data_IF_614538126601
#
_entry.id   IF_614538126601
#
_cell.length_a   1.000
_cell.length_b   1.000
_cell.length_c   1.000
_cell.angle_alpha   90.00
_cell.angle_beta   90.00
_cell.angle_gamma   90.00
#
_symmetry.space_group_name_H-M   'P 1'
#
loop_
_entity.id
_entity.type
_entity.pdbx_description
1 polymer ?
#
# COMPACT_ATOMS: atom_id res chain seq x y z
N UNK A 1 5.84 -9.54 2.20
CA UNK A 1 5.59 -8.83 0.77
C UNK A 1 6.76 -9.21 -0.13
N UNK A 2 5.51 -8.59 -1.47
CA UNK A 2 6.33 -8.85 -2.40
C UNK A 2 6.92 -7.32 -2.70
N UNK A 3 8.36 -7.41 -3.24
CA UNK A 3 8.87 -6.01 -4.09
C UNK A 3 7.85 -5.50 -5.26
N UNK A 4 7.14 -4.46 -5.35
CA UNK A 4 6.43 -3.74 -6.80
C UNK A 4 6.90 -2.37 -6.90
N UNK A 5 6.75 -1.56 -8.09
CA UNK A 5 7.58 -0.22 -8.25
C UNK A 5 5.65 0.36 -8.55
N UNK A 6 5.63 1.62 -8.20
CA UNK A 6 4.10 2.49 -7.99
C UNK A 6 3.87 2.18 -9.80
N UNK A 7 4.28 2.18 -10.95
CA UNK A 7 3.89 2.04 -12.25
C UNK A 7 3.45 0.89 -12.27
N UNK A 8 3.87 -0.18 -12.01
CA UNK A 8 3.81 -1.43 -12.27
C UNK A 8 2.35 -1.94 -11.26
N UNK A 9 2.12 -1.86 -9.95
CA UNK A 9 1.08 -1.87 -9.26
C UNK A 9 -0.18 -0.83 -9.55
N UNK A 10 0.30 0.16 -10.23
CA UNK A 10 -0.83 1.19 -10.80
C UNK A 10 -1.11 0.70 -12.15
N UNK A 11 -1.18 0.00 -13.12
CA UNK A 11 -1.10 -0.76 -14.05
C UNK A 11 -1.78 -2.43 -14.45
N UNK A 12 -0.91 -2.86 -12.96
CA UNK A 12 -1.86 -4.24 -12.92
C UNK A 12 -2.73 -3.66 -12.19
N UNK A 13 -2.90 -2.68 -11.34
CA UNK A 13 -4.54 -2.28 -10.70
C UNK A 13 -5.99 -1.61 -11.49
N UNK A 14 -5.11 -0.86 -11.87
CA UNK A 14 -6.54 -0.13 -13.08
C UNK A 14 -6.22 -0.76 -13.88
N UNK A 15 -5.73 -1.82 -14.73
CA UNK A 15 -6.06 -3.49 -15.42
C UNK A 15 -7.47 -4.20 -15.34
N UNK A 16 -7.38 -4.36 -13.70
CA UNK A 16 -8.73 -5.01 -13.12
C UNK A 16 -10.04 -4.04 -12.94
N UNK A 17 -9.42 -2.71 -12.55
CA UNK A 17 -10.66 -1.87 -11.83
C UNK A 17 -10.63 -0.74 -12.69
N UNK A 18 -10.75 -0.94 -14.10
CA UNK A 18 -11.66 0.50 -15.19
C UNK A 18 -11.75 1.08 -14.64
N UNK A 19 -12.43 2.04 -13.79
CA UNK A 19 -13.21 2.77 -13.46
C UNK A 19 -12.03 3.44 -12.15
N UNK A 20 -10.83 2.85 -11.74
CA UNK A 20 -10.05 3.63 -11.39
C UNK A 20 -9.07 5.01 -11.85
N UNK A 21 -8.76 6.14 -11.29
CA UNK A 21 -8.08 7.05 -11.92
C UNK A 21 -6.73 6.83 -11.25
N UNK A 22 -6.16 6.40 -12.40
CA UNK A 22 -4.71 5.77 -12.55
C UNK A 22 -3.36 7.53 -12.34
N UNK A 23 -3.67 8.55 -12.56
CA UNK A 23 -3.02 9.46 -11.79
C UNK A 23 -3.53 10.07 -10.28
N UNK A 24 -5.04 9.77 -10.08
CA UNK A 24 -5.02 9.78 -8.72
C UNK A 24 -4.34 8.46 -7.55
N UNK A 25 -4.75 7.49 -8.27
CA UNK A 25 -3.63 6.31 -7.69
C UNK A 25 -2.11 6.40 -7.24
N UNK A 26 -1.82 7.06 -8.49
CA UNK A 26 -0.16 7.24 -8.40
C UNK A 26 -0.15 7.80 -7.36
N UNK A 27 -0.60 9.13 -7.12
CA UNK A 27 -0.76 10.50 -6.07
C UNK A 27 -0.49 9.61 -4.94
N UNK A 28 -1.34 8.45 -4.50
CA UNK A 28 -1.89 8.50 -3.42
C UNK A 28 -0.93 7.61 -3.00
N UNK A 29 -0.45 6.98 -3.48
CA UNK A 29 0.44 6.02 -3.43
C UNK A 29 1.77 6.26 -3.20
N UNK A 30 2.07 7.79 -3.76
CA UNK A 30 3.22 8.44 -3.50
C UNK A 30 3.03 8.96 -1.95
N UNK A 31 2.07 9.47 -2.03
CA UNK A 31 1.54 9.98 -0.33
C UNK A 31 1.88 9.16 1.03
N UNK A 32 1.15 7.70 0.45
CA UNK A 32 1.44 6.45 1.25
C UNK A 32 3.07 6.47 1.68
N UNK A 33 3.71 6.24 0.58
CA UNK A 33 5.47 5.25 0.97
C UNK A 33 5.76 6.90 1.77
N UNK A 34 5.80 8.09 1.53
CA UNK A 34 5.92 9.25 2.15
C UNK A 34 5.55 8.97 3.87
N UNK A 35 4.26 8.76 4.25
CA UNK A 35 3.84 8.35 5.38
C UNK A 35 4.64 7.26 5.93
N UNK A 36 4.62 6.23 5.51
CA UNK A 36 5.17 4.90 5.71
C UNK A 36 6.49 5.40 6.07
N UNK A 37 7.74 6.26 5.73
CA UNK A 37 8.82 6.50 5.77
C UNK A 37 9.20 7.67 6.82
N UNK A 38 7.78 8.01 6.95
CA UNK A 38 7.69 9.30 8.63
C UNK A 38 7.26 8.64 9.52
N UNK A 39 7.03 6.98 9.54
CA UNK A 39 7.05 6.17 10.61
C UNK A 39 5.46 6.38 10.74
N UNK A 40 4.74 7.13 10.14
CA UNK A 40 2.96 6.52 10.48
C UNK A 40 2.79 5.41 10.54
N UNK A 41 1.70 4.54 11.65
CA UNK A 41 1.53 3.70 12.22
C UNK A 41 -0.05 3.92 11.87
N UNK A 42 -0.27 2.40 11.96
CA UNK A 42 -2.09 1.97 11.91
C UNK A 42 -2.78 2.51 13.22
N UNK A 43 -3.59 3.38 12.99
CA UNK A 43 -4.39 4.27 14.63
C UNK A 43 -5.10 2.72 14.97
N UNK A 44 -5.34 1.56 14.76
CA UNK A 44 -5.90 0.59 15.24
C UNK A 44 -5.04 0.09 16.55
N UNK A 45 -4.10 -0.58 15.89
CA UNK A 45 -3.24 -1.42 16.87
C UNK A 45 -1.46 -0.81 16.71
N UNK A 46 -1.44 0.12 15.92
CA UNK A 46 0.26 1.10 16.61
C UNK A 46 1.50 0.21 15.23
N UNK A 47 1.02 -1.11 14.44
CA UNK A 47 1.71 -1.33 13.43
C UNK A 47 2.23 -0.39 12.36
N UNK A 48 2.92 -0.49 12.14
CA UNK A 48 3.56 0.08 10.63
C UNK A 48 2.62 0.26 9.56
N UNK A 49 1.62 0.92 8.93
CA UNK A 49 0.82 1.33 7.69
C UNK A 49 1.67 -0.06 6.53
N UNK A 50 0.47 -0.72 5.60
CA UNK A 50 0.94 -0.87 4.62
C UNK A 50 0.50 -0.22 3.50
N UNK A 51 1.65 0.14 3.16
CA UNK A 51 1.62 1.68 2.09
C UNK A 51 0.48 1.90 0.56
N UNK A 52 1.08 0.03 0.04
CA UNK A 52 -0.29 -0.30 -1.08
C UNK A 52 -1.77 -0.25 -0.25
N UNK A 53 -2.19 -0.89 1.09
CA UNK A 53 -3.23 -0.82 1.48
C UNK A 53 -4.51 0.45 1.98
N UNK A 54 -2.85 1.26 2.18
CA UNK A 54 -3.26 2.42 2.52
C UNK A 54 -3.71 3.78 1.48
N UNK A 55 -2.65 3.42 0.77
CA UNK A 55 -3.69 4.49 -0.72
C UNK A 55 -5.03 3.75 -1.59
N UNK A 56 -4.76 2.82 -1.49
CA UNK A 56 -6.37 2.26 -1.78
C UNK A 56 -7.84 1.93 -1.06
N UNK A 57 -7.40 1.98 0.07
CA UNK A 57 -8.36 1.62 1.32
C UNK A 57 -8.38 2.98 2.22
N UNK A 58 -7.98 2.96 3.13
CA UNK A 58 -7.91 3.67 4.61
C UNK A 58 -6.01 3.33 5.11
N UNK A 59 -5.34 4.42 5.78
CA UNK A 59 -4.40 4.25 6.44
C UNK A 59 -4.24 3.71 7.77
N UNK A 60 -3.91 2.63 7.29
CA UNK A 60 -3.98 1.27 8.21
C UNK A 60 -2.75 -0.04 7.80
N UNK A 61 -2.18 -0.89 8.52
CA UNK A 61 -1.70 -1.83 8.53
C UNK A 61 -1.90 -2.78 7.71
N UNK A 62 -1.56 -4.03 7.44
CA UNK A 62 -1.65 -5.24 6.30
C UNK A 62 -3.24 -5.72 7.42
N UNK A 63 -2.51 -6.56 8.72
CA UNK A 63 -3.64 -7.43 9.36
C UNK A 63 -4.73 -6.86 9.75
N UNK A 64 -5.32 -5.25 10.13
CA UNK A 64 -5.90 -4.80 9.98
C UNK A 64 -6.95 -4.37 8.94
N UNK A 65 -6.05 -4.06 7.66
CA UNK A 65 -7.21 -4.44 6.91
C UNK A 65 -7.65 -5.24 5.88
N UNK A 66 -7.04 -6.53 5.96
CA UNK A 66 -7.38 -7.92 5.05
C UNK A 66 -7.93 -9.02 6.46
N UNK A 67 -7.40 -8.69 7.31
CA UNK A 67 -7.75 -9.57 8.69
C UNK A 67 -6.47 -10.66 8.80
N UNK A 68 -5.35 -10.82 7.85
CA UNK A 68 -4.64 -11.71 7.57
C UNK A 68 -3.34 -11.47 8.97
N UNK A 69 -2.79 -12.38 8.90
CA UNK A 69 -1.55 -12.54 9.90
C UNK A 69 -0.37 -12.32 8.86
N UNK A 70 -0.11 -13.09 7.56
CA UNK A 70 0.51 -13.26 6.94
C UNK A 70 0.40 -12.44 5.48
N UNK A 71 1.67 -11.71 5.09
CA UNK A 71 1.41 -11.02 4.13
C UNK A 71 3.11 -11.08 2.98
N UNK A 72 3.59 -12.21 3.15
CA UNK A 72 4.39 -12.65 2.95
C UNK A 72 4.57 -12.76 0.99
N UNK A 73 3.46 -12.62 0.73
CA UNK A 73 2.91 -13.12 -1.21
C UNK A 73 2.30 -11.84 -1.33
N UNK A 74 1.75 -10.93 -0.25
CA UNK A 74 1.53 -9.55 -0.86
C UNK A 74 2.26 -8.24 -1.30
N UNK A 75 1.92 -7.66 -2.40
CA UNK A 75 2.80 -6.39 -2.56
C UNK A 75 2.67 -5.47 -1.79
N UNK A 76 3.84 -4.86 -1.84
CA UNK A 76 4.38 -3.62 -0.97
C UNK A 76 5.42 -2.86 -2.39
N UNK A 77 5.26 -1.62 -2.19
CA UNK A 77 6.13 -0.29 -2.49
C UNK A 77 7.44 -0.55 -2.58
N UNK A 78 8.44 -1.21 -3.60
CA UNK A 78 10.10 -1.13 -3.35
C UNK A 78 10.24 -0.53 -2.24
N UNK A 79 10.14 0.96 -2.47
CA UNK A 79 10.54 2.48 -1.35
C UNK A 79 10.80 1.95 0.18
N UNK A 80 9.21 1.17 0.21
CA UNK A 80 9.21 0.95 1.82
C UNK A 80 8.67 -0.88 1.61
N UNK A 81 9.16 -1.44 0.77
CA UNK A 81 9.35 -2.96 0.95
C UNK A 81 10.42 -3.74 2.14
N UNK A 82 10.68 -3.21 3.26
CA UNK A 82 11.51 -3.91 4.46
C UNK A 82 11.60 -5.28 4.23
N UNK A 83 12.56 -6.18 3.89
CA UNK A 83 12.47 -7.69 4.12
C UNK A 83 12.54 -8.03 5.83
#
# INVERSE_FOLDING_TARGET
MVPISIEAFVNKHCKNNPEENPNQLRKDLKQAVKDKKNGETCFNCGQEIWAIGSAVAYQSCFSCLTGEADSSEDYEINEVCWS
#
